data_IF_976558971511
#
_entry.id   IF_976558971511
#
_cell.length_a   1.000
_cell.length_b   1.000
_cell.length_c   1.000
_cell.angle_alpha   90.00
_cell.angle_beta   90.00
_cell.angle_gamma   90.00
#
_symmetry.space_group_name_H-M   'P 1'
#
loop_
_entity.id
_entity.type
_entity.pdbx_description
1 polymer ?
#
# COMPACT_ATOMS: atom_id res chain seq x y z
N UNK A 1 -3.95 -8.17 21.72
CA UNK A 1 -4.21 -6.46 21.32
C UNK A 1 -4.99 -7.25 20.44
N UNK A 2 -6.30 -6.34 20.23
CA UNK A 2 -7.31 -6.80 18.95
C UNK A 2 -6.47 -5.62 17.44
N UNK A 3 -6.96 -5.76 16.75
CA UNK A 3 -7.07 -4.43 15.57
C UNK A 3 -7.39 -3.04 16.16
N UNK A 4 -6.72 -2.10 16.02
CA UNK A 4 -7.11 -0.57 16.42
C UNK A 4 -8.71 -0.27 15.32
N UNK A 5 -9.20 0.36 15.88
CA UNK A 5 -10.18 1.09 15.13
C UNK A 5 -9.98 1.77 13.65
N UNK A 6 -10.71 1.70 12.36
CA UNK A 6 -10.06 2.23 11.57
C UNK A 6 -9.97 3.75 11.50
N UNK A 7 -9.80 4.28 10.93
CA UNK A 7 -9.43 6.07 11.09
C UNK A 7 -11.02 6.73 10.57
N UNK A 8 -11.66 5.88 9.91
CA UNK A 8 -13.42 5.93 9.38
C UNK A 8 -13.97 5.77 10.09
N UNK A 9 -13.61 4.86 11.38
CA UNK A 9 -15.08 4.53 12.22
C UNK A 9 -14.44 5.79 13.32
N UNK A 10 -13.63 6.42 13.42
CA UNK A 10 -13.25 7.58 14.71
C UNK A 10 -13.85 8.70 13.97
N UNK A 11 -14.32 8.95 12.80
CA UNK A 11 -14.63 10.34 12.34
C UNK A 11 -13.80 10.90 11.67
N UNK A 12 -12.78 10.58 11.13
CA UNK A 12 -11.65 11.15 10.36
C UNK A 12 -12.12 11.69 9.26
N UNK A 13 -12.56 13.35 8.36
CA UNK A 13 -12.55 13.91 7.19
C UNK A 13 -11.64 12.71 6.19
N UNK A 14 -10.70 13.52 6.42
CA UNK A 14 -9.50 12.86 5.56
C UNK A 14 -8.62 11.82 5.91
N UNK A 15 -8.50 10.88 4.65
CA UNK A 15 -7.66 10.17 4.52
C UNK A 15 -6.08 10.16 3.49
N UNK A 16 -5.15 10.24 3.88
CA UNK A 16 -3.75 10.42 3.49
C UNK A 16 -3.31 9.09 3.18
N UNK A 17 -2.60 9.10 2.07
CA UNK A 17 -2.27 7.46 1.42
C UNK A 17 -0.88 8.08 0.20
N UNK A 18 0.06 7.29 0.27
CA UNK A 18 0.63 7.17 -0.59
C UNK A 18 0.62 6.20 -1.77
N UNK A 19 1.14 6.46 -3.16
CA UNK A 19 0.67 5.53 -4.24
C UNK A 19 2.50 5.64 -4.62
N UNK A 20 2.35 4.52 -5.68
CA UNK A 20 3.40 4.41 -6.61
C UNK A 20 2.30 2.69 -7.76
N UNK A 21 3.67 3.17 -8.27
CA UNK A 21 3.17 2.86 -9.79
C UNK A 21 4.12 1.28 -10.54
N UNK A 22 3.43 -0.02 -10.52
CA UNK A 22 3.47 -0.77 -11.23
C UNK A 22 4.24 -1.15 -12.52
N UNK A 23 4.75 -1.86 -12.87
CA UNK A 23 5.52 -1.94 -14.50
C UNK A 23 4.30 -2.06 -15.38
N UNK A 24 3.24 -2.86 -15.12
CA UNK A 24 2.05 -2.51 -16.34
C UNK A 24 1.07 -1.38 -15.53
N UNK A 25 1.82 -0.25 -14.86
CA UNK A 25 1.22 0.65 -15.05
C UNK A 25 0.31 1.57 -14.15
N UNK A 26 -0.37 0.14 -12.93
CA UNK A 26 -1.34 0.28 -12.22
C UNK A 26 -1.21 1.17 -10.76
N UNK A 27 -1.89 1.70 -10.17
CA UNK A 27 -1.64 2.78 -8.98
C UNK A 27 -2.17 2.29 -8.08
N UNK A 28 -1.23 1.62 -7.53
CA UNK A 28 -1.06 1.26 -5.94
C UNK A 28 -0.83 1.69 -4.78
N UNK A 29 -1.68 1.48 -3.68
CA UNK A 29 -1.22 1.83 -2.37
C UNK A 29 -0.23 1.48 -1.88
N UNK A 30 1.08 1.93 -1.66
CA UNK A 30 1.86 1.61 -0.81
C UNK A 30 3.16 2.90 -0.55
N UNK A 31 3.40 2.85 0.74
CA UNK A 31 4.61 4.09 1.59
C UNK A 31 5.88 3.79 1.03
N UNK A 32 6.23 2.61 0.82
CA UNK A 32 7.66 1.63 1.03
C UNK A 32 7.94 1.54 -0.63
N UNK A 33 9.09 1.73 -0.98
CA UNK A 33 9.59 1.06 -2.47
C UNK A 33 9.30 -0.04 -2.68
N UNK A 34 9.65 -0.91 -1.50
CA UNK A 34 9.73 -2.77 -1.47
C UNK A 34 9.04 -3.56 -0.92
N UNK A 35 8.25 -4.44 -1.05
CA UNK A 35 7.22 -5.19 -0.39
C UNK A 35 7.83 -5.73 1.38
N UNK A 36 9.19 -5.55 1.89
CA UNK A 36 9.99 -6.28 2.76
C UNK A 36 9.10 -5.98 4.44
N UNK A 37 8.84 -5.00 4.39
CA UNK A 37 7.99 -4.82 5.47
C UNK A 37 6.88 -4.76 5.71
N UNK A 38 5.89 -5.22 4.93
CA UNK A 38 4.61 -4.85 4.46
C UNK A 38 4.21 -6.52 4.38
N UNK A 39 4.84 -7.19 3.42
CA UNK A 39 4.20 -8.56 2.79
C UNK A 39 5.35 -9.42 2.82
N UNK A 40 6.17 -9.34 3.73
CA UNK A 40 7.84 -10.04 3.88
C UNK A 40 8.73 -10.23 2.61
N UNK A 41 8.12 -9.74 1.61
CA UNK A 41 8.70 -9.89 0.19
C UNK A 41 9.94 -9.07 -0.26
N UNK A 42 11.06 -8.98 -0.66
CA UNK A 42 11.88 -8.19 -1.31
C UNK A 42 11.40 -8.05 -2.71
N UNK A 43 10.93 -7.24 -3.05
CA UNK A 43 10.08 -7.00 -4.17
C UNK A 43 9.88 -5.20 -4.44
N UNK A 44 10.45 -4.85 -5.26
CA UNK A 44 10.32 -3.75 -5.85
C UNK A 44 8.86 -3.02 -6.39
N UNK A 45 8.03 -2.87 -6.12
CA UNK A 45 6.87 -2.05 -6.71
C UNK A 45 6.46 -1.75 -8.35
N UNK A 46 7.77 -0.86 -8.35
CA UNK A 46 8.05 -0.19 -9.33
C UNK A 46 8.19 -1.77 -10.73
N UNK A 47 8.66 -2.76 -10.11
CA UNK A 47 9.09 -4.20 -10.89
C UNK A 47 8.19 -5.27 -10.64
N UNK A 48 6.55 -4.95 -10.30
CA UNK A 48 5.74 -5.91 -10.23
C UNK A 48 4.63 -5.88 -11.16
N UNK A 49 4.24 -6.63 -11.89
CA UNK A 49 2.53 -6.57 -12.20
C UNK A 49 1.55 -6.52 -11.79
N UNK A 50 0.34 -5.70 -11.96
CA UNK A 50 -0.85 -5.85 -10.82
C UNK A 50 -1.93 -6.74 -11.35
N UNK A 51 -2.01 -6.97 -12.92
CA UNK A 51 -2.83 -7.95 -13.95
C UNK A 51 -1.91 -8.96 -14.01
N UNK A 52 -2.05 -10.31 -13.99
CA UNK A 52 -1.62 -10.90 -14.32
C UNK A 52 -2.17 -11.78 -15.74
#
# INVERSE_FOLDING_TARGET
>A
LGPAPSAVSQGCDWLELDVRRTRDGAVVVSHDRELSRQCGRHLDVTQTDYQV
#
